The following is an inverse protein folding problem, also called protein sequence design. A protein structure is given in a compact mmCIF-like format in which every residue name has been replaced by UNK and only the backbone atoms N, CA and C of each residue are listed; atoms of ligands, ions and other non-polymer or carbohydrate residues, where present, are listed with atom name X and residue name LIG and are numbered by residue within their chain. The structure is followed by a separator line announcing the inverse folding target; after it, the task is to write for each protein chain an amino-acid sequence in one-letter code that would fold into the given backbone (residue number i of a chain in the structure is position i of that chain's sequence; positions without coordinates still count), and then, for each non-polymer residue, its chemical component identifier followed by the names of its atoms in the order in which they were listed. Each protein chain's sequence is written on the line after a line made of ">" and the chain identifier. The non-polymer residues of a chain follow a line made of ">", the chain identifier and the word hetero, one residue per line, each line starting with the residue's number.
data_IF_149242475442
#
_entry.id   IF_149242475442
#
_cell.length_a   1.000
_cell.length_b   1.000
_cell.length_c   1.000
_cell.angle_alpha   90.00
_cell.angle_beta   90.00
_cell.angle_gamma   90.00
#
_symmetry.space_group_name_H-M   'P 1'
#
loop_
_entity.id
_entity.type
_entity.pdbx_description
1 polymer ?
#
# COMPACT_ATOMS: atom_id res chain seq x y z
N UNK A 1 -20.02 -1.34 -17.52
CA UNK A 1 -18.96 -1.21 -18.55
C UNK A 1 -18.62 0.11 -18.89
N UNK A 2 -19.57 1.29 -19.20
CA UNK A 2 -19.20 2.67 -19.40
C UNK A 2 -18.06 3.53 -18.14
N UNK A 3 -18.23 3.28 -17.48
CA UNK A 3 -17.33 3.86 -15.93
C UNK A 3 -16.08 2.99 -16.00
N UNK A 4 -15.98 1.66 -16.61
CA UNK A 4 -14.83 1.58 -16.10
C UNK A 4 -13.55 1.89 -17.59
N UNK A 5 -14.19 2.41 -18.53
CA UNK A 5 -13.31 2.88 -19.59
C UNK A 5 -13.13 4.23 -19.38
N UNK A 6 -13.43 4.81 -18.59
CA UNK A 6 -13.04 6.47 -17.73
C UNK A 6 -12.37 6.10 -17.12
N UNK A 7 -11.33 5.24 -16.13
CA UNK A 7 -9.86 4.37 -15.44
C UNK A 7 -9.08 4.44 -15.91
N UNK A 8 -9.34 4.27 -17.49
CA UNK A 8 -8.21 3.32 -18.22
C UNK A 8 -7.75 4.77 -19.34
N UNK A 9 -8.29 6.50 -19.20
CA UNK A 9 -8.12 7.40 -20.33
C UNK A 9 -7.27 8.11 -19.62
N UNK A 10 -6.04 8.56 -20.29
CA UNK A 10 -5.00 9.40 -19.93
C UNK A 10 -6.16 10.76 -19.65
N UNK A 11 -6.86 11.45 -20.15
CA UNK A 11 -7.36 12.73 -19.78
C UNK A 11 -8.78 12.00 -18.94
N UNK A 12 -8.33 11.45 -17.81
CA UNK A 12 -9.28 10.90 -17.10
C UNK A 12 -9.16 12.43 -15.55
N UNK A 13 -10.36 12.54 -15.21
CA UNK A 13 -10.25 13.87 -14.14
C UNK A 13 -10.43 13.25 -13.05
N UNK A 14 -9.37 13.34 -12.31
CA UNK A 14 -9.97 12.34 -10.81
C UNK A 14 -10.40 13.40 -9.95
N UNK A 15 -10.30 14.98 -10.24
CA UNK A 15 -11.50 15.93 -9.47
C UNK A 15 -12.78 15.91 -9.58
N UNK A 16 -13.51 15.79 -10.82
CA UNK A 16 -14.48 15.65 -11.21
C UNK A 16 -15.36 14.54 -10.50
N UNK A 17 -14.35 13.53 -10.77
CA UNK A 17 -14.59 12.00 -10.27
C UNK A 17 -14.78 11.84 -8.35
N UNK A 18 -14.10 12.54 -7.77
CA UNK A 18 -14.34 12.73 -6.06
C UNK A 18 -15.44 13.92 -6.64
N UNK A 19 -15.60 14.73 -6.89
CA UNK A 19 -16.68 15.48 -6.60
C UNK A 19 -17.59 15.02 -6.96
N UNK A 20 -18.14 14.06 -7.60
CA UNK A 20 -19.32 13.10 -8.19
C UNK A 20 -20.20 12.49 -7.37
N UNK A 21 -18.91 12.16 -6.79
CA UNK A 21 -19.06 10.73 -5.92
C UNK A 21 -19.25 11.25 -4.03
N UNK A 22 -18.90 12.30 -3.85
CA UNK A 22 -18.38 13.25 -2.56
C UNK A 22 -17.98 12.32 -1.82
N UNK A 23 -18.50 11.82 -0.68
CA UNK A 23 -17.52 11.14 0.74
C UNK A 23 -17.49 9.72 0.38
N UNK A 24 -17.96 8.78 -1.01
CA UNK A 24 -17.81 7.71 -1.57
C UNK A 24 -16.93 7.29 -2.39
N UNK A 25 -16.23 8.56 -3.18
CA UNK A 25 -15.20 8.04 -4.19
C UNK A 25 -14.14 7.20 -3.71
N UNK A 26 -13.46 7.02 -2.76
CA UNK A 26 -12.32 6.60 -2.28
C UNK A 26 -12.65 5.01 -2.30
N UNK A 27 -14.09 4.39 -1.95
CA UNK A 27 -14.86 3.46 -1.32
C UNK A 27 -14.93 2.51 -2.93
N UNK A 28 -15.84 3.18 -3.76
CA UNK A 28 -16.44 3.38 -4.91
C UNK A 28 -15.05 2.93 -5.52
N UNK A 29 -14.22 3.82 -5.76
CA UNK A 29 -13.08 3.37 -6.45
C UNK A 29 -12.21 2.27 -6.18
N UNK A 30 -11.95 2.20 -4.67
CA UNK A 30 -11.47 1.07 -4.20
C UNK A 30 -11.95 -0.40 -5.30
N UNK A 31 -12.86 -0.55 -4.49
CA UNK A 31 -13.82 -1.87 -4.85
C UNK A 31 -14.16 -2.03 -5.96
N UNK A 32 -14.28 -0.84 -6.96
CA UNK A 32 -14.38 -1.25 -8.47
C UNK A 32 -12.71 -1.58 -9.34
N UNK A 33 -12.01 -0.99 -8.77
CA UNK A 33 -10.61 -1.80 -8.79
C UNK A 33 -10.17 -3.10 -8.76
N UNK A 34 -10.62 -3.32 -7.50
CA UNK A 34 -10.14 -4.76 -6.92
C UNK A 34 -11.58 -5.66 -7.70
N UNK A 35 -12.71 -5.37 -8.22
CA UNK A 35 -13.57 -6.08 -9.22
C UNK A 35 -13.06 -6.07 -10.53
N UNK A 36 -12.08 -5.10 -10.81
CA UNK A 36 -11.79 -5.24 -12.28
C UNK A 36 -10.90 -6.55 -12.42
N UNK A 37 -9.72 -6.81 -11.08
CA UNK A 37 -8.90 -7.76 -11.55
C UNK A 37 -9.23 -9.27 -10.66
N UNK A 38 -10.58 -8.97 -10.13
CA UNK A 38 -10.93 -10.34 -9.36
C UNK A 38 -10.31 -10.30 -7.65
N UNK A 39 -9.90 -9.76 -7.55
CA UNK A 39 -8.85 -9.70 -6.38
C UNK A 39 -9.29 -10.38 -4.83
N UNK A 40 -10.96 -9.85 -4.56
CA UNK A 40 -11.63 -10.20 -3.82
C UNK A 40 -11.86 -11.32 -3.47
N UNK A 41 -12.44 -12.19 -4.80
CA UNK A 41 -12.80 -13.59 -5.51
C UNK A 41 -11.15 -14.54 -5.19
N UNK A 42 -10.37 -13.82 -5.58
CA UNK A 42 -9.10 -14.89 -6.16
C UNK A 42 -8.50 -14.64 -4.41
N UNK A 43 -8.59 -14.15 -3.68
CA UNK A 43 -7.85 -14.18 -2.31
C UNK A 43 -9.01 -14.06 -1.24
N UNK A 44 -10.65 -14.44 -2.06
CA UNK A 44 -11.27 -14.92 -0.86
C UNK A 44 -11.59 -13.55 0.50
N UNK A 45 -11.31 -12.14 -0.35
CA UNK A 45 -11.29 -11.34 0.84
C UNK A 45 -12.81 -11.02 0.69
N UNK A 46 -13.65 -11.04 2.31
CA UNK A 46 -14.78 -10.45 2.60
C UNK A 46 -14.99 -9.27 2.36
N UNK A 47 -15.84 -9.18 1.70
CA UNK A 47 -16.25 -7.51 1.00
C UNK A 47 -16.55 -6.31 2.69
N UNK A 48 -17.33 -7.21 3.46
CA UNK A 48 -17.30 -6.83 4.98
C UNK A 48 -15.69 -6.06 5.43
N UNK A 49 -14.70 -6.77 5.30
CA UNK A 49 -13.55 -6.53 5.47
C UNK A 49 -12.96 -5.61 5.04
N UNK A 50 -12.82 -5.67 3.05
CA UNK A 50 -12.23 -4.44 2.60
C UNK A 50 -12.77 -3.17 2.93
N UNK A 51 -14.20 -2.96 2.61
CA UNK A 51 -15.14 -1.92 2.90
C UNK A 51 -14.60 -1.43 4.01
N UNK A 52 -14.62 -2.09 5.39
CA UNK A 52 -13.92 -1.75 7.19
C UNK A 52 -12.59 -0.81 6.77
N UNK A 53 -11.66 -1.92 5.98
CA UNK A 53 -10.36 -1.11 5.73
C UNK A 53 -9.92 0.03 4.96
N UNK A 54 -11.08 0.47 3.68
CA UNK A 54 -11.20 1.38 2.98
C UNK A 54 -11.47 2.59 3.73
N UNK A 55 -12.59 2.35 4.64
CA UNK A 55 -13.50 3.55 5.83
C UNK A 55 -12.31 3.70 6.33
N UNK A 56 -11.83 2.91 7.36
CA UNK A 56 -10.51 3.27 8.01
C UNK A 56 -9.52 4.02 7.26
N UNK A 57 -9.12 3.72 6.29
CA UNK A 57 -8.02 4.57 5.72
C UNK A 57 -8.41 6.18 5.42
N UNK A 58 -9.81 5.82 5.16
CA UNK A 58 -10.16 7.24 4.86
C UNK A 58 -10.26 8.48 5.92
N UNK A 59 -11.10 7.47 7.04
CA UNK A 59 -10.65 8.24 8.38
C UNK A 59 -9.23 8.51 9.05
N UNK A 60 -8.39 8.20 8.47
CA UNK A 60 -7.07 7.99 9.32
C UNK A 60 -6.21 9.11 8.45
N UNK A 61 -6.72 9.42 6.82
CA UNK A 61 -6.37 10.57 6.06
C UNK A 61 -6.27 11.52 6.58
N UNK A 62 -5.74 12.42 6.58
CA UNK A 62 -5.81 13.95 7.03
C UNK A 62 -6.58 14.77 5.39
N UNK A 63 -7.87 14.77 5.31
CA UNK A 63 -8.18 15.64 4.43
C UNK A 63 -7.58 17.31 4.18
N UNK A 64 -7.82 17.80 5.17
CA UNK A 64 -7.29 18.99 5.55
C UNK A 64 -5.61 19.49 4.92
N UNK A 65 -4.75 18.38 4.39
CA UNK A 65 -3.73 18.62 3.49
C UNK A 65 -4.41 18.91 2.31
N UNK A 66 -3.48 20.25 1.60
CA UNK A 66 -3.82 20.39 -0.06
C UNK A 66 -3.37 19.26 -0.68
N UNK A 67 -2.13 18.55 -0.65
CA UNK A 67 -1.79 17.20 -1.88
C UNK A 67 -1.87 15.73 -1.09
N UNK A 68 -1.43 15.97 -0.12
CA UNK A 68 -1.21 14.07 0.49
C UNK A 68 -2.67 14.19 1.14
N UNK A 69 -3.84 13.94 0.22
CA UNK A 69 -5.00 13.65 0.46
C UNK A 69 -5.70 12.44 -0.30
N UNK A 70 -7.04 11.85 0.00
CA UNK A 70 -7.79 11.49 -0.59
C UNK A 70 -8.04 10.96 -2.21
N UNK A 71 -7.74 12.59 -2.54
CA UNK A 71 -7.77 12.91 -4.04
C UNK A 71 -6.47 12.31 -4.80
N UNK A 72 -5.43 12.45 -4.07
CA UNK A 72 -3.96 12.06 -4.36
C UNK A 72 -3.77 10.58 -4.44
N UNK A 73 -4.32 9.76 -3.02
CA UNK A 73 -4.28 8.21 -3.10
C UNK A 73 -5.24 7.68 -4.31
N UNK A 74 -6.23 8.23 -4.27
CA UNK A 74 -6.81 7.62 -5.45
C UNK A 74 -5.95 7.60 -7.50
N UNK A 75 -5.96 9.36 -7.54
CA UNK A 75 -5.05 9.52 -8.54
C UNK A 75 -3.56 8.80 -8.89
N UNK A 76 -2.90 8.03 -7.74
CA UNK A 76 -1.80 7.32 -8.03
C UNK A 76 -2.26 5.99 -8.00
N UNK A 77 -3.26 5.60 -7.68
CA UNK A 77 -3.59 4.18 -7.91
C UNK A 77 -4.17 4.00 -8.56
N UNK A 78 -5.17 4.92 -9.79
CA UNK A 78 -5.36 5.07 -11.01
C UNK A 78 -4.20 5.02 -12.02
N UNK A 79 -2.83 5.78 -11.72
CA UNK A 79 -2.06 5.87 -12.29
C UNK A 79 -1.29 4.36 -12.46
N UNK A 80 -1.43 4.04 -11.10
CA UNK A 80 -0.54 2.65 -11.25
C UNK A 80 -1.55 1.92 -11.83
N UNK A 81 -2.94 2.03 -12.20
CA UNK A 81 -3.57 0.48 -12.98
C UNK A 81 -3.46 0.98 -14.29
N UNK A 82 -3.46 2.50 -14.69
CA UNK A 82 -3.34 2.82 -16.49
C UNK A 82 -2.17 2.34 -16.50
N UNK A 83 -0.60 2.95 -16.07
CA UNK A 83 0.40 1.90 -16.75
C UNK A 83 0.67 0.67 -16.93
N UNK A 84 -0.42 0.57 -15.89
CA UNK A 84 0.22 -1.69 -15.48
C UNK A 84 -0.70 -2.03 -16.99
N UNK A 85 -2.05 -1.63 -17.52
CA UNK A 85 -2.91 -2.09 -18.33
C UNK A 85 -2.00 -1.44 -19.61
N UNK A 86 -1.93 -0.59 -19.94
CA UNK A 86 -1.28 0.19 -21.05
C UNK A 86 -0.19 -0.32 -21.24
N UNK A 87 1.25 -0.18 -20.48
CA UNK A 87 2.65 -0.38 -20.63
C UNK A 87 2.46 -1.99 -21.08
N UNK A 88 1.37 -3.03 -20.63
CA UNK A 88 1.10 -4.31 -21.13
C UNK A 88 1.81 -5.18 -19.75
N UNK A 89 2.07 -4.86 -18.53
CA UNK A 89 2.23 -4.87 -17.68
C UNK A 89 2.13 -6.58 -16.94
N UNK A 90 0.92 -6.32 -16.85
CA UNK A 90 0.11 -7.84 -16.57
C UNK A 90 1.15 -8.90 -16.40
N UNK A 91 1.81 -8.89 -17.58
CA UNK A 91 2.10 -10.82 -18.28
C UNK A 91 3.32 -10.86 -17.17
N UNK A 92 3.97 -9.62 -16.22
CA UNK A 92 5.13 -9.53 -15.29
C UNK A 92 4.66 -9.73 -13.71
N UNK A 93 3.22 -9.28 -13.96
CA UNK A 93 3.17 -9.58 -12.39
C UNK A 93 1.74 -10.01 -11.88
N UNK A 94 1.97 -11.11 -10.61
CA UNK A 94 1.07 -12.05 -10.20
C UNK A 94 -0.12 -11.49 -9.51
N UNK A 95 -1.21 -12.15 -9.36
CA UNK A 95 -2.32 -11.43 -8.89
C UNK A 95 -1.94 -10.73 -7.55
N UNK A 96 -1.11 -11.54 -6.79
CA UNK A 96 -0.55 -11.38 -5.70
C UNK A 96 0.53 -9.72 -5.49
N UNK A 97 1.15 -9.67 -6.48
CA UNK A 97 1.60 -8.08 -7.28
C UNK A 97 1.23 -7.39 -7.26
N UNK A 98 0.06 -7.39 -7.76
CA UNK A 98 -1.25 -6.29 -8.17
C UNK A 98 -2.02 -6.22 -7.00
N UNK A 99 -2.62 -6.59 -5.74
CA UNK A 99 -3.16 -6.45 -4.90
C UNK A 99 -2.65 -5.73 -3.91
N UNK A 100 -0.99 -6.41 -3.75
CA UNK A 100 0.09 -5.59 -2.64
C UNK A 100 0.51 -4.20 -3.06
N UNK A 101 0.43 -4.53 -4.64
CA UNK A 101 0.63 -2.73 -4.97
C UNK A 101 -0.22 -1.79 -4.96
N UNK A 102 -2.16 -2.34 -5.36
CA UNK A 102 -3.01 -1.25 -4.83
C UNK A 102 -3.23 -1.11 -3.65
N UNK A 103 -2.73 -1.83 -2.34
CA UNK A 103 -2.85 -1.77 -1.37
C UNK A 103 -1.92 -0.77 -0.95
N UNK A 104 -0.65 -0.55 -1.23
CA UNK A 104 0.36 -0.07 -0.87
C UNK A 104 0.50 1.09 -1.60
N UNK A 105 -0.25 1.43 -2.90
CA UNK A 105 -0.69 2.86 -3.06
C UNK A 105 -2.01 3.94 -2.49
N UNK A 106 -2.89 2.80 -1.95
CA UNK A 106 -3.68 3.26 -1.02
C UNK A 106 -3.52 3.64 0.45
N UNK A 107 -2.31 3.30 0.45
CA UNK A 107 -1.59 3.24 2.06
C UNK A 107 -0.61 4.31 2.01
N UNK A 108 0.06 4.56 0.89
CA UNK A 108 1.37 5.38 0.61
C UNK A 108 1.25 6.34 1.82
N UNK A 109 0.30 7.71 2.26
CA UNK A 109 0.22 8.51 2.20
C UNK A 109 -0.87 8.84 3.93
N UNK A 110 -0.62 7.53 4.52
CA UNK A 110 -1.48 7.33 5.80
C UNK A 110 -1.00 8.13 6.35
N UNK A 111 -1.74 8.80 7.34
CA UNK A 111 -1.33 10.07 8.75
C UNK A 111 -0.03 10.75 7.57
N UNK A 112 0.05 11.68 6.54
CA UNK A 112 0.76 12.19 6.13
C UNK A 112 0.52 13.56 6.94
N UNK A 113 1.44 14.46 7.70
CA UNK A 113 1.38 15.46 8.39
C UNK A 113 1.47 16.66 7.48
N UNK A 114 0.99 16.72 6.11
CA UNK A 114 1.59 17.78 5.17
C UNK A 114 2.73 18.86 5.43
N UNK A 115 3.95 18.14 6.17
CA UNK A 115 5.25 18.33 6.29
C UNK A 115 6.68 17.48 5.42
N UNK A 116 7.74 17.56 5.08
CA UNK A 116 8.63 16.97 4.45
C UNK A 116 9.46 15.97 5.96
N UNK A 117 10.06 14.83 5.18
CA UNK A 117 10.92 14.45 6.13
C UNK A 117 12.08 15.02 6.71
N UNK A 118 12.56 16.11 6.21
CA UNK A 118 13.46 17.12 6.56
C UNK A 118 12.97 18.03 7.69
N UNK A 119 12.37 18.89 7.38
CA UNK A 119 11.01 19.61 8.33
C UNK A 119 10.61 18.52 9.49
N UNK A 120 10.54 17.60 9.49
CA UNK A 120 10.20 16.58 11.18
C UNK A 120 11.29 16.64 11.35
N UNK A 121 12.72 16.75 11.12
CA UNK A 121 14.05 16.00 11.79
C UNK A 121 14.60 17.01 12.03
N UNK A 122 14.39 18.70 11.11
CA UNK A 122 14.48 19.90 11.69
C UNK A 122 14.19 20.10 13.04
N UNK A 123 12.63 20.01 13.46
CA UNK A 123 11.89 20.00 14.65
C UNK A 123 11.68 19.08 15.94
N UNK A 124 12.87 18.06 15.44
CA UNK A 124 13.28 16.70 16.54
C UNK A 124 11.94 16.18 16.68
N UNK A 125 10.85 16.43 15.84
CA UNK A 125 9.45 15.92 15.61
C UNK A 125 9.52 14.37 16.35
N UNK A 126 8.58 13.80 17.30
CA UNK A 126 8.47 12.43 17.75
C UNK A 126 8.91 11.10 17.02
N UNK A 127 8.37 11.56 15.66
CA UNK A 127 8.47 10.36 14.53
C UNK A 127 9.72 10.54 13.76
N UNK A 128 10.52 11.60 13.91
CA UNK A 128 12.08 11.73 13.59
C UNK A 128 12.93 10.61 14.58
N UNK A 129 12.40 11.20 16.06
CA UNK A 129 12.81 10.45 17.21
C UNK A 129 12.87 9.09 16.84
N UNK A 130 11.81 8.37 16.26
CA UNK A 130 11.20 7.16 16.79
C UNK A 130 12.02 6.44 15.00
N UNK A 131 12.15 6.64 14.27
CA UNK A 131 12.78 6.42 13.21
C UNK A 131 13.86 6.55 12.50
N UNK A 132 15.08 7.62 13.47
CA UNK A 132 16.33 7.47 13.84
C UNK A 132 16.49 8.63 12.16
N UNK A 133 16.08 9.40 12.17
CA UNK A 133 15.73 10.80 11.12
C UNK A 133 15.94 9.99 9.46
N UNK A 134 15.45 8.78 9.34
CA UNK A 134 15.73 7.69 8.21
C UNK A 134 14.00 7.37 7.63
N UNK A 135 13.62 8.25 6.32
CA UNK A 135 12.80 7.77 5.68
C UNK A 135 11.32 7.89 6.73
N UNK A 136 11.38 8.84 7.47
CA UNK A 136 10.65 9.17 8.77
C UNK A 136 8.71 9.10 8.43
N UNK A 137 8.71 9.18 7.39
CA UNK A 137 7.08 9.18 6.67
C UNK A 137 6.80 8.23 6.26
N UNK A 138 7.60 7.35 5.67
CA UNK A 138 7.57 6.23 4.72
C UNK A 138 7.63 5.07 5.86
N UNK A 139 8.30 5.44 6.87
CA UNK A 139 8.17 4.50 8.05
C UNK A 139 7.12 4.24 8.60
N UNK A 140 6.27 5.47 8.92
CA UNK A 140 5.11 5.63 9.71
C UNK A 140 4.28 5.35 9.10
N UNK A 141 3.94 5.75 7.39
CA UNK A 141 3.21 4.79 6.81
C UNK A 141 2.91 3.28 6.80
N UNK A 142 4.15 2.78 6.60
CA UNK A 142 4.39 1.32 6.82
C UNK A 142 3.68 0.78 8.02
N UNK A 143 4.12 1.62 9.43
CA UNK A 143 3.90 1.08 11.06
C UNK A 143 2.05 1.42 10.52
N UNK A 144 1.60 2.50 10.48
CA UNK A 144 -0.12 2.64 10.65
C UNK A 144 -0.86 1.55 9.35
N UNK A 145 0.08 1.78 8.24
CA UNK A 145 -1.06 0.18 7.22
C UNK A 145 -0.89 -0.95 7.83
N UNK A 146 0.38 -1.61 8.36
CA UNK A 146 0.13 -3.05 9.03
C UNK A 146 -0.98 -2.87 10.44
N UNK A 147 -0.55 -1.61 11.07
CA UNK A 147 -1.26 -1.70 12.50
C UNK A 147 -2.85 -1.48 11.96
N UNK A 148 -3.59 -0.90 11.20
CA UNK A 148 -4.77 -0.87 10.46
C UNK A 148 -4.99 -2.12 9.57
N UNK A 149 -4.19 -2.83 9.19
CA UNK A 149 -4.18 -4.28 8.01
C UNK A 149 -4.55 -5.60 9.04
N UNK A 150 -4.07 -5.21 10.42
CA UNK A 150 -3.78 -5.92 11.88
C UNK A 150 -5.10 -6.20 12.45
N UNK A 151 -5.95 -5.49 12.79
CA UNK A 151 -7.69 -4.94 13.24
C UNK A 151 -8.43 -6.23 12.29
N UNK A 152 -8.89 -7.09 13.11
CA UNK A 152 -9.78 -8.31 12.22
C UNK A 152 -11.04 -7.98 11.41
N UNK A 153 -10.96 -6.17 12.32
CA UNK A 153 -12.51 -5.91 10.79
C UNK A 153 -12.38 -5.73 9.93
N UNK A 154 -10.44 -5.01 9.58
CA UNK A 154 -9.92 -4.66 8.58
C UNK A 154 -9.17 -5.90 7.78
N UNK A 155 -8.65 -7.29 8.27
CA UNK A 155 -7.76 -8.01 8.05
C UNK A 155 -8.28 -8.87 6.77
N UNK A 156 -7.71 -8.31 5.57
CA UNK A 156 -8.12 -8.62 3.81
C UNK A 156 -6.93 -9.40 3.93
N UNK A 157 -5.77 -10.00 4.84
CA UNK A 157 -5.62 -10.92 4.38
C UNK A 157 -5.65 -12.54 5.30
N UNK A 158 -6.68 -12.96 6.21
CA UNK A 158 -7.10 -13.57 6.97
C UNK A 158 -6.85 -15.35 6.30
N UNK A 159 -7.39 -14.94 5.19
CA UNK A 159 -7.47 -16.55 4.40
C UNK A 159 -5.99 -16.47 3.46
N UNK A 160 -4.78 -15.66 3.79
CA UNK A 160 -3.96 -16.04 3.09
C UNK A 160 -3.02 -17.61 3.63
N UNK A 161 -1.62 -17.87 2.96
CA UNK A 161 -1.01 -18.70 3.63
C UNK A 161 -0.01 -17.76 4.23
N UNK A 162 0.77 -17.84 4.90
CA UNK A 162 1.85 -17.19 5.79
C UNK A 162 2.74 -16.99 4.58
N UNK A 163 3.25 -17.57 3.38
CA UNK A 163 4.16 -17.32 2.87
C UNK A 163 3.39 -16.29 1.75
N UNK A 164 2.25 -16.50 1.66
CA UNK A 164 1.45 -15.50 0.89
C UNK A 164 1.76 -13.96 1.76
N UNK A 165 1.24 -13.96 3.08
CA UNK A 165 0.89 -12.97 3.62
C UNK A 165 2.34 -11.93 4.30
N UNK A 166 4.11 -12.69 4.34
CA UNK A 166 4.98 -12.52 3.83
C UNK A 166 5.67 -11.72 2.94
N UNK A 167 5.46 -12.42 1.60
CA UNK A 167 5.22 -11.50 0.41
C UNK A 167 4.69 -10.12 0.23
N UNK A 168 3.19 -10.37 0.35
CA UNK A 168 2.57 -9.14 0.42
C UNK A 168 3.17 -8.50 0.89
N UNK A 169 3.62 -8.33 2.30
CA UNK A 169 3.95 -7.53 3.46
C UNK A 169 5.11 -6.88 3.23
N UNK A 170 6.04 -7.52 2.33
CA UNK A 170 7.76 -7.29 1.86
C UNK A 170 7.21 -6.28 0.40
N UNK A 171 6.27 -6.83 -0.23
CA UNK A 171 5.80 -5.88 -1.44
C UNK A 171 5.34 -4.47 -1.08
N UNK A 172 4.18 -4.14 -0.28
CA UNK A 172 3.44 -2.74 0.38
C UNK A 172 5.05 -2.12 0.92
N UNK A 173 6.27 -2.61 2.04
CA UNK A 173 6.95 -2.05 2.56
C UNK A 173 7.70 -1.61 1.64
N UNK A 174 8.38 -2.53 0.63
CA UNK A 174 9.35 -1.73 -0.46
C UNK A 174 8.81 -1.30 -1.31
N UNK A 175 7.56 -0.84 -1.50
CA UNK A 175 7.04 0.12 -2.33
C UNK A 175 6.82 1.38 -1.70
N UNK A 176 6.30 1.17 -0.50
CA UNK A 176 6.15 2.48 0.46
C UNK A 176 7.36 3.08 0.89
N UNK A 177 8.92 2.13 0.95
CA UNK A 177 9.70 2.85 1.56
C UNK A 177 10.39 3.78 0.01
N UNK A 178 9.95 3.09 -1.35
CA UNK A 178 10.71 3.79 -2.25
C UNK A 178 9.76 5.21 -2.59
N UNK A 179 8.80 5.45 -2.20
CA UNK A 179 8.07 6.73 -2.17
C UNK A 179 9.47 7.88 -1.67
N UNK A 180 10.35 7.63 -0.78
CA UNK A 180 11.19 8.40 -0.47
C UNK A 180 11.78 8.85 -1.41
N UNK A 181 11.64 10.62 -1.70
CA UNK A 181 12.23 11.26 -2.70
C UNK A 181 13.74 11.39 -2.60
N UNK A 182 14.29 10.98 -1.09
CA UNK A 182 15.83 10.71 -1.32
C UNK A 182 16.77 9.60 -1.84
N UNK A 183 15.53 8.44 -2.51
CA UNK A 183 15.98 7.44 -3.09
C UNK A 183 15.56 7.80 -4.53
N UNK A 184 15.24 8.59 -5.00
CA UNK A 184 14.78 8.87 -6.60
C UNK A 184 15.62 9.09 -7.54
N UNK A 185 17.44 9.07 -7.51
CA UNK A 185 18.26 8.87 -8.14
C UNK A 185 18.65 7.59 -8.19
N UNK A 186 18.89 6.91 -7.16
CA UNK A 186 19.29 5.28 -7.45
C UNK A 186 18.33 4.90 -7.92
N UNK A 187 16.65 5.02 -8.02
CA UNK A 187 16.11 4.38 -8.85
C UNK A 187 16.20 4.73 -10.10
N UNK A 188 16.28 5.67 -10.36
CA UNK A 188 16.74 6.20 -11.97
C UNK A 188 17.79 5.60 -12.67
N UNK A 189 18.62 5.92 -11.80
CA UNK A 189 20.09 5.23 -11.93
C UNK A 189 19.74 3.65 -12.55
N UNK A 190 19.01 2.60 -11.67
CA UNK A 190 18.92 1.43 -11.50
C UNK A 190 18.21 1.51 -13.39
N UNK A 191 17.47 2.51 -13.27
CA UNK A 191 16.51 2.50 -14.87
C UNK A 191 17.10 2.53 -16.07
N UNK A 192 17.96 3.41 -15.96
CA UNK A 192 19.35 4.10 -17.01
C UNK A 192 20.17 3.27 -17.73
N UNK A 193 20.48 1.92 -16.62
CA UNK A 193 21.83 0.88 -16.87
C UNK A 193 21.23 -0.40 -17.71
N UNK A 194 19.75 -0.51 -17.79
CA UNK A 194 18.87 -1.50 -18.80
C UNK A 194 18.03 -1.42 -20.33
N UNK A 195 17.99 -2.12 -20.58
CA UNK A 195 17.02 -2.20 -21.71
C UNK A 195 15.34 -2.12 -21.05
N UNK A 196 14.50 -1.17 -21.70
CA UNK A 196 13.32 -1.20 -21.03
C UNK A 196 12.38 -2.44 -20.52
N UNK A 197 12.66 -3.86 -21.03
CA UNK A 197 12.19 -4.97 -20.59
C UNK A 197 13.14 -5.17 -19.59
N UNK A 198 14.54 -4.96 -18.81
CA UNK A 198 15.02 -5.03 -18.07
C UNK A 198 14.80 -4.33 -17.11
N UNK A 199 14.15 -3.08 -17.20
CA UNK A 199 13.73 -2.15 -15.97
C UNK A 199 12.26 -2.78 -15.69
N UNK A 200 11.86 -3.05 -16.19
CA UNK A 200 10.55 -4.08 -15.54
C UNK A 200 10.95 -5.13 -14.73
N UNK A 201 11.67 -6.21 -15.34
CA UNK A 201 11.84 -7.45 -14.67
C UNK A 201 12.94 -7.32 -13.38
N UNK A 202 14.02 -5.86 -13.71
CA UNK A 202 14.57 -5.51 -12.39
C UNK A 202 13.45 -5.62 -11.15
N UNK A 203 12.93 -4.26 -11.37
CA UNK A 203 11.63 -4.05 -10.55
C UNK A 203 11.19 -5.40 -10.17
N UNK A 204 10.46 -6.23 -10.73
CA UNK A 204 9.59 -7.41 -11.08
C UNK A 204 10.42 -8.44 -9.89
N UNK A 205 11.80 -8.82 -10.48
CA UNK A 205 13.07 -9.67 -9.63
C UNK A 205 13.10 -9.23 -7.78
N UNK A 206 12.80 -7.98 -7.67
CA UNK A 206 12.58 -7.22 -6.34
C UNK A 206 12.03 -8.14 -5.52
N UNK A 207 10.82 -8.71 -6.14
CA UNK A 207 9.67 -8.79 -5.40
C UNK A 207 9.30 -10.63 -5.57
N UNK A 208 10.61 -10.74 -6.28
CA UNK A 208 10.17 -12.96 -6.29
C UNK A 208 11.13 -13.32 -5.51
N UNK A 209 12.18 -12.57 -5.25
CA UNK A 209 12.99 -13.32 -3.93
C UNK A 209 12.46 -14.10 -2.37
N UNK A 210 11.91 -15.47 -2.56
CA UNK A 210 10.82 -15.53 -1.18
C UNK A 210 12.23 -15.15 -0.09
N UNK A 211 11.54 -14.99 0.83
CA UNK A 211 12.02 -14.86 2.66
C UNK A 211 12.71 -16.12 3.00
N UNK A 212 13.86 -16.44 2.70
CA UNK A 212 14.27 -17.89 3.75
C UNK A 212 13.97 -17.22 5.30
N UNK A 213 13.45 -17.31 5.42
CA UNK A 213 13.17 -17.92 6.90
C UNK A 213 14.11 -18.40 7.61
N UNK A 214 15.42 -18.23 8.17
CA UNK A 214 16.31 -19.02 9.39
C UNK A 214 15.06 -18.67 10.47
N UNK A 215 14.48 -20.42 11.00
CA UNK A 215 14.18 -20.32 12.05
C UNK A 215 15.06 -19.84 13.03
N UNK A 216 14.21 -18.81 13.52
CA UNK A 216 14.29 -18.69 15.19
C UNK A 216 14.07 -20.20 15.99
N UNK A 217 14.90 -20.46 16.37
CA UNK A 217 14.93 -21.98 17.73
C UNK A 217 14.03 -21.23 18.61
N UNK A 218 12.94 -21.99 19.04
CA UNK A 218 12.34 -21.66 19.84
C UNK A 218 10.81 -21.68 19.99
N UNK A 219 9.98 -21.26 19.40
CA UNK A 219 8.91 -21.92 18.77
C UNK A 219 8.21 -22.88 18.65
N UNK A 220 7.65 -23.50 19.95
CA UNK A 220 7.26 -24.47 20.24
C UNK A 220 5.77 -24.93 19.73
N UNK A 221 5.37 -25.96 18.44
CA UNK A 221 4.39 -25.98 18.43
C UNK A 221 3.49 -26.95 19.11
N UNK A 222 2.68 -26.26 19.93
CA UNK A 222 1.68 -26.37 21.34
C UNK A 222 0.12 -25.28 21.55
N UNK A 223 -0.76 -25.70 21.07
CA UNK A 223 -2.03 -25.03 21.24
C UNK A 223 -1.78 -25.30 22.41
N UNK A 224 -2.16 -23.80 23.31
CA UNK A 224 -3.16 -23.98 24.23
C UNK A 224 -3.69 -22.29 23.89
N UNK A 225 -4.93 -22.47 24.71
CA UNK A 225 -5.40 -20.96 24.93
C UNK A 225 -4.88 -20.52 26.02
N UNK A 226 -4.14 -19.15 26.07
CA UNK A 226 -3.83 -18.49 27.18
C UNK A 226 -4.69 -17.17 27.10
N UNK A 227 -5.53 -16.90 28.41
CA UNK A 227 -6.22 -15.14 28.67
C UNK A 227 -5.39 -14.43 28.26
N UNK A 228 -6.12 -13.65 27.46
CA UNK A 228 -5.34 -11.89 27.39
C UNK A 228 -5.56 -10.85 28.67
N UNK A 229 -4.12 -10.99 29.26
CA UNK A 229 -3.92 -10.04 30.36
C UNK A 229 -3.44 -8.71 29.10
N UNK A 230 -3.91 -7.61 29.58
CA UNK A 230 -3.85 -6.40 28.47
C UNK A 230 -2.54 -5.76 29.31
N UNK A 231 -1.89 -5.59 28.77
CA UNK A 231 -0.48 -4.94 28.56
C UNK A 231 -0.59 -3.38 27.99
N UNK A 232 -0.54 -2.33 28.81
CA UNK A 232 -0.38 -1.29 28.26
C UNK A 232 0.71 -0.59 27.92
N UNK A 233 1.60 -0.85 26.20
CA UNK A 233 2.18 -0.18 25.87
C UNK A 233 2.60 1.07 24.22
N UNK A 234 2.88 2.15 25.17
CA UNK A 234 2.76 3.38 24.55
C UNK A 234 2.11 3.99 23.52
N UNK A 235 1.31 5.15 24.33
CA UNK A 235 1.25 5.89 23.61
C UNK A 235 2.06 6.67 22.65
#
# INVERSE_FOLDING_TARGET
>A
MKEMEHFEKWDFNVFDYCATLEENFLLHFSFRLFQIYGLLDKFSIADQNFVSLITSIKNTTYEQNSYHNLTKVVELTRNFHFFTKQGNLMQYFSDLNIMSAFLACLLCDIQHPGVNNPFLIAMRHTKALRYNDKSVLENHHCAIAFKLMLDPQNDVFELLSEAQYWNVRQIIIKMIMSSDISNHFDHISKCSFGSPLIRVYVRCSDFQEPYRFEKIPGRHDGGQTADHEHSPLLE
#
